data_IF_972001648756
#
_entry.id   IF_972001648756
#
_cell.length_a   1.000
_cell.length_b   1.000
_cell.length_c   1.000
_cell.angle_alpha   90.00
_cell.angle_beta   90.00
_cell.angle_gamma   90.00
#
_symmetry.space_group_name_H-M   'P 1'
#
loop_
_entity.id
_entity.type
_entity.pdbx_description
1 polymer ?
#
# COMPACT_ATOMS: atom_id res chain seq x y z
N UNK A 1 40.11 -23.26 8.70
CA UNK A 1 39.14 -22.41 7.59
C UNK A 1 38.37 -22.26 7.93
N UNK A 2 38.06 -21.22 8.25
CA UNK A 2 36.72 -20.77 8.79
C UNK A 2 35.30 -20.13 8.33
N UNK A 3 34.58 -20.57 8.85
CA UNK A 3 33.25 -20.48 7.73
C UNK A 3 32.35 -19.18 8.11
N UNK A 4 33.43 -18.05 8.98
CA UNK A 4 33.44 -16.59 9.10
C UNK A 4 33.16 -15.65 7.89
N UNK A 5 33.69 -16.18 7.17
CA UNK A 5 33.87 -15.48 5.61
C UNK A 5 33.01 -15.69 4.92
N UNK A 6 32.15 -17.01 4.70
CA UNK A 6 30.82 -17.10 4.03
C UNK A 6 29.54 -16.21 4.06
N UNK A 7 29.48 -15.67 5.17
CA UNK A 7 28.43 -15.26 5.49
C UNK A 7 28.02 -13.48 4.54
N UNK A 8 28.81 -13.06 5.21
CA UNK A 8 29.40 -11.68 4.37
C UNK A 8 29.10 -11.02 2.97
N UNK A 9 29.59 -12.28 2.20
CA UNK A 9 29.82 -12.61 0.83
C UNK A 9 28.49 -13.33 -0.04
N UNK A 10 27.94 -14.17 1.28
CA UNK A 10 26.20 -14.74 0.40
C UNK A 10 25.46 -13.37 0.85
N UNK A 11 25.43 -12.53 2.12
CA UNK A 11 24.84 -11.51 2.41
C UNK A 11 24.99 -10.60 1.47
N UNK A 12 26.27 -10.45 0.72
CA UNK A 12 26.59 -9.27 -0.59
C UNK A 12 25.63 -9.73 -2.21
N UNK A 13 26.10 -11.11 -2.42
CA UNK A 13 25.41 -11.89 -3.26
C UNK A 13 23.87 -11.72 -3.45
N UNK A 14 23.28 -12.27 -2.26
CA UNK A 14 21.96 -12.33 -1.70
C UNK A 14 21.01 -10.75 -2.24
N UNK A 15 21.77 -9.36 -1.51
CA UNK A 15 21.56 -7.91 -1.82
C UNK A 15 21.72 -7.45 -3.65
N UNK A 16 22.60 -8.35 -4.22
CA UNK A 16 22.55 -7.95 -5.60
C UNK A 16 21.49 -8.59 -6.14
N UNK A 17 21.22 -10.00 -6.19
CA UNK A 17 20.27 -10.70 -6.47
C UNK A 17 18.80 -10.11 -6.14
N UNK A 18 18.73 -9.60 -5.16
CA UNK A 18 17.45 -9.06 -4.38
C UNK A 18 16.94 -7.72 -4.91
N UNK A 19 17.64 -6.67 -6.13
CA UNK A 19 18.15 -5.67 -5.87
C UNK A 19 17.96 -5.65 -7.37
N UNK A 20 18.24 -7.01 -8.46
CA UNK A 20 18.20 -6.70 -10.03
C UNK A 20 16.95 -6.32 -10.37
N UNK A 21 16.71 -5.73 -11.67
CA UNK A 21 15.70 -4.78 -12.26
C UNK A 21 14.57 -5.88 -12.91
N UNK A 22 14.95 -7.01 -12.79
CA UNK A 22 13.66 -7.41 -13.64
C UNK A 22 12.75 -7.67 -12.94
N UNK A 23 12.73 -7.21 -11.36
CA UNK A 23 11.60 -7.32 -10.72
C UNK A 23 10.57 -6.15 -10.63
N UNK A 24 9.14 -6.09 -11.08
CA UNK A 24 8.60 -4.90 -10.89
C UNK A 24 8.90 -3.87 -9.96
N UNK A 25 8.09 -2.96 -9.81
CA UNK A 25 8.44 -1.41 -8.73
C UNK A 25 7.80 -1.87 -7.38
N UNK A 26 6.72 -2.51 -7.98
CA UNK A 26 6.21 -2.82 -6.16
C UNK A 26 6.62 -4.04 -5.43
N UNK A 27 7.59 -4.61 -6.36
CA UNK A 27 8.68 -5.52 -5.01
C UNK A 27 9.86 -4.79 -4.90
N UNK A 28 10.29 -4.19 -5.58
CA UNK A 28 11.49 -3.05 -5.02
C UNK A 28 11.57 -2.51 -3.77
N UNK A 29 10.35 -1.73 -3.03
CA UNK A 29 9.93 -1.94 -1.80
C UNK A 29 10.03 -2.95 -0.74
N UNK A 30 9.61 -4.03 -0.98
CA UNK A 30 9.63 -5.62 -0.48
C UNK A 30 11.11 -5.63 -0.12
N UNK A 31 11.94 -5.55 -1.42
CA UNK A 31 13.13 -6.08 -1.40
C UNK A 31 14.01 -4.94 -0.82
N UNK A 32 13.99 -3.99 -1.25
CA UNK A 32 14.70 -2.92 0.10
C UNK A 32 13.94 -2.84 1.31
N UNK A 33 13.12 -3.37 1.75
CA UNK A 33 12.78 -3.90 3.22
C UNK A 33 13.41 -5.22 3.42
N UNK A 34 13.69 -5.64 2.83
CA UNK A 34 13.94 -7.07 3.20
C UNK A 34 15.78 -6.67 3.52
N UNK A 35 16.12 -5.99 2.55
CA UNK A 35 17.69 -5.67 2.11
C UNK A 35 18.16 -4.78 3.15
N UNK A 36 17.44 -4.23 4.28
CA UNK A 36 17.93 -3.90 5.23
C UNK A 36 17.93 -4.60 6.72
N UNK A 37 17.76 -6.07 6.41
CA UNK A 37 18.17 -6.50 7.63
C UNK A 37 19.52 -7.11 7.12
N UNK A 38 19.96 -7.45 5.84
CA UNK A 38 21.28 -7.61 5.72
C UNK A 38 22.36 -6.84 5.31
N UNK A 39 21.97 -5.75 4.96
CA UNK A 39 22.88 -4.07 4.88
C UNK A 39 23.82 -3.81 6.40
N UNK A 40 22.78 -3.93 7.23
CA UNK A 40 24.01 -3.98 8.78
C UNK A 40 24.88 -5.03 8.97
N UNK A 41 24.72 -6.12 8.46
CA UNK A 41 25.75 -7.44 8.54
C UNK A 41 27.13 -7.36 7.40
N UNK A 42 26.22 -6.86 6.33
CA UNK A 42 27.65 -6.31 5.27
C UNK A 42 28.80 -5.34 5.88
N UNK A 43 27.84 -3.79 6.13
CA UNK A 43 28.34 -2.64 6.68
C UNK A 43 29.53 -3.21 7.92
N UNK A 44 29.13 -3.95 9.14
CA UNK A 44 30.10 -4.43 10.02
C UNK A 44 31.21 -5.46 9.44
N UNK A 45 30.70 -6.18 8.42
CA UNK A 45 31.93 -7.23 7.76
C UNK A 45 32.77 -6.11 7.16
N UNK A 46 32.11 -5.46 6.61
CA UNK A 46 33.54 -4.13 5.77
C UNK A 46 34.26 -3.33 7.09
N UNK A 47 33.81 -2.89 8.13
CA UNK A 47 34.62 -2.12 9.36
C UNK A 47 35.40 -3.15 10.18
N UNK A 48 35.38 -4.22 9.46
CA UNK A 48 36.90 -5.48 10.41
C UNK A 48 37.78 -5.25 9.45
N UNK A 49 37.98 -4.72 8.21
CA UNK A 49 39.38 -4.16 7.44
C UNK A 49 39.60 -2.91 7.44
N UNK A 50 38.66 -2.19 8.02
CA UNK A 50 39.30 -0.67 8.40
C UNK A 50 39.80 0.00 9.65
N UNK A 51 40.60 0.47 9.77
CA UNK A 51 41.63 1.09 11.04
C UNK A 51 40.61 1.88 11.57
N UNK A 52 40.37 1.96 13.05
CA UNK A 52 39.80 2.41 13.62
C UNK A 52 39.67 3.62 14.14
N UNK A 53 40.23 4.27 13.94
CA UNK A 53 40.60 5.92 13.60
C UNK A 53 39.75 6.57 12.12
N UNK A 54 39.35 5.66 11.11
CA UNK A 54 38.82 6.13 9.81
C UNK A 54 37.67 5.10 10.40
N UNK A 55 36.98 4.72 10.78
CA UNK A 55 35.67 4.22 10.76
C UNK A 55 34.76 5.10 11.16
N UNK A 56 34.76 6.35 12.22
CA UNK A 56 33.66 6.75 12.21
C UNK A 56 33.49 7.71 10.73
N UNK A 57 34.59 8.33 10.21
CA UNK A 57 34.84 9.07 8.93
C UNK A 57 33.64 7.85 7.84
N UNK A 58 33.86 6.76 7.36
CA UNK A 58 33.58 5.96 6.80
C UNK A 58 32.02 5.68 7.09
N UNK A 59 31.37 5.63 8.37
CA UNK A 59 29.75 5.18 8.71
C UNK A 59 29.37 6.82 8.32
N UNK A 60 30.03 7.58 9.13
CA UNK A 60 29.32 8.71 8.42
C UNK A 60 29.10 9.28 6.72
N UNK A 61 30.26 8.43 6.38
CA UNK A 61 30.05 8.70 4.91
C UNK A 61 28.73 7.90 3.96
N UNK A 62 29.02 6.44 4.09
CA UNK A 62 27.75 5.64 4.07
C UNK A 62 26.61 6.14 4.24
N UNK A 63 26.27 6.88 5.69
CA UNK A 63 24.93 7.55 6.43
C UNK A 63 24.78 8.60 5.60
N UNK A 64 25.11 9.30 4.81
CA UNK A 64 25.61 10.20 3.89
C UNK A 64 24.95 10.23 2.76
N UNK A 65 25.35 9.13 2.35
CA UNK A 65 25.31 8.50 0.92
C UNK A 65 23.77 7.94 0.56
N UNK A 66 23.68 7.12 1.83
CA UNK A 66 22.17 6.58 2.15
C UNK A 66 20.98 7.65 2.10
N UNK A 67 20.99 8.95 2.72
CA UNK A 67 20.50 9.87 3.23
C UNK A 67 19.67 10.45 1.75
N UNK A 68 21.29 10.86 1.08
CA UNK A 68 21.10 11.58 -0.51
C UNK A 68 19.91 10.26 -1.75
N UNK A 69 20.29 8.75 -1.34
CA UNK A 69 19.50 8.36 -2.11
C UNK A 69 17.66 8.72 -1.27
N UNK A 70 17.97 8.34 -0.41
CA UNK A 70 16.38 8.52 0.43
C UNK A 70 15.71 9.40 0.10
N UNK A 71 15.93 10.77 -0.22
CA UNK A 71 15.19 11.76 -0.20
C UNK A 71 14.62 12.03 -1.29
N UNK A 72 14.28 11.30 -2.76
CA UNK A 72 13.18 11.53 -4.18
C UNK A 72 12.39 10.91 -3.22
N UNK A 73 12.62 9.51 -2.35
CA UNK A 73 11.75 8.29 -2.12
C UNK A 73 10.38 9.16 -0.62
N UNK A 74 11.06 9.88 -0.38
CA UNK A 74 9.70 10.60 1.28
C UNK A 74 9.14 11.80 0.05
N UNK A 75 9.42 12.27 -0.88
CA UNK A 75 8.20 13.09 -1.67
C UNK A 75 7.24 12.37 -2.41
N UNK A 76 8.08 11.41 -2.63
CA UNK A 76 6.92 10.00 -3.60
C UNK A 76 5.75 9.23 -2.41
N UNK A 77 6.31 9.55 -1.06
CA UNK A 77 5.38 9.12 -0.01
C UNK A 77 4.00 9.64 0.05
N UNK A 78 2.82 9.50 -0.71
CA UNK A 78 1.74 9.95 -0.93
C UNK A 78 0.29 8.83 0.20
N UNK A 79 -0.45 9.41 0.79
CA UNK A 79 -1.27 8.90 1.36
C UNK A 79 -2.26 8.61 0.16
N UNK A 80 -2.89 7.81 0.38
CA UNK A 80 -3.52 6.20 -0.36
C UNK A 80 -5.39 7.57 -0.76
N UNK A 81 -5.25 8.02 0.07
CA UNK A 81 -6.27 8.95 -0.25
C UNK A 81 -6.20 10.12 0.68
N UNK A 82 -6.74 11.15 0.17
CA UNK A 82 -6.71 12.35 1.00
C UNK A 82 -7.65 12.54 1.91
N UNK A 83 -7.66 13.45 2.74
CA UNK A 83 -7.88 13.98 4.03
C UNK A 83 -9.41 14.13 3.35
N UNK A 84 -9.88 14.72 2.25
CA UNK A 84 -11.26 15.12 1.64
C UNK A 84 -11.89 13.68 1.57
N UNK A 85 -11.41 12.99 0.87
CA UNK A 85 -11.29 11.41 0.39
C UNK A 85 -12.01 11.05 1.86
N UNK A 86 -11.62 10.79 2.66
CA UNK A 86 -11.39 10.23 4.12
C UNK A 86 -12.71 10.57 4.69
N UNK A 87 -13.13 11.56 4.63
CA UNK A 87 -14.19 12.60 5.36
C UNK A 87 -15.52 12.11 4.52
N UNK A 88 -15.47 11.91 3.07
CA UNK A 88 -16.04 11.68 2.00
C UNK A 88 -16.84 10.56 2.33
N UNK A 89 -15.91 9.63 2.78
CA UNK A 89 -16.34 7.93 2.77
C UNK A 89 -17.03 8.20 4.44
N UNK A 90 -16.90 8.58 5.44
CA UNK A 90 -17.52 8.97 6.57
C UNK A 90 -18.53 8.78 6.53
N UNK A 91 -18.83 9.69 5.82
CA UNK A 91 -20.64 10.54 5.46
C UNK A 91 -21.41 9.39 4.78
N UNK A 92 -21.20 8.18 4.84
CA UNK A 92 -21.75 7.11 3.60
C UNK A 92 -23.11 6.66 4.81
N UNK A 93 -23.09 6.91 5.87
CA UNK A 93 -24.22 6.55 6.95
C UNK A 93 -24.85 7.50 6.76
N UNK A 94 -24.74 8.86 6.33
CA UNK A 94 -25.98 9.87 5.65
C UNK A 94 -27.10 9.48 4.75
N UNK A 95 -26.19 8.62 3.36
CA UNK A 95 -26.90 8.30 2.42
C UNK A 95 -27.35 6.40 2.55
N UNK A 96 -26.90 5.97 3.23
CA UNK A 96 -26.97 4.42 3.34
C UNK A 96 -27.58 4.11 4.66
N UNK A 97 -28.37 3.21 4.43
CA UNK A 97 -28.96 3.31 6.32
C UNK A 97 -28.59 2.25 6.99
N UNK A 98 -28.45 1.50 7.67
CA UNK A 98 -27.76 0.73 8.53
C UNK A 98 -28.03 -0.74 8.44
N UNK A 99 -27.35 -1.23 8.05
CA UNK A 99 -27.76 -3.41 8.06
C UNK A 99 -28.12 -3.59 6.12
N UNK A 100 -27.84 -2.52 5.33
CA UNK A 100 -27.28 -2.64 4.00
C UNK A 100 -26.31 -3.69 3.70
N UNK A 101 -26.37 -4.07 2.26
CA UNK A 101 -25.39 -4.64 1.71
C UNK A 101 -24.41 -3.67 0.90
N UNK A 102 -23.46 -3.57 0.89
CA UNK A 102 -22.54 -2.52 -0.20
C UNK A 102 -21.72 -3.39 -1.07
N UNK A 103 -22.03 -2.84 -2.12
CA UNK A 103 -20.61 -3.39 -3.23
C UNK A 103 -19.64 -2.37 -3.53
N UNK A 104 -18.53 -2.79 -3.11
CA UNK A 104 -17.52 -2.15 -3.63
C UNK A 104 -16.52 -2.92 -4.51
N UNK A 105 -16.69 -3.18 -6.04
CA UNK A 105 -15.45 -3.64 -6.66
C UNK A 105 -13.72 -3.51 -6.65
N UNK A 106 -14.03 -2.21 -6.65
CA UNK A 106 -12.38 -1.83 -5.97
C UNK A 106 -12.06 -2.23 -5.21
N UNK A 107 -10.58 -3.16 -5.07
CA UNK A 107 -10.00 -3.32 -3.68
C UNK A 107 -9.59 -2.34 -2.91
N UNK A 108 -8.80 -1.02 -3.20
CA UNK A 108 -8.36 -0.02 -2.39
C UNK A 108 -9.48 0.40 -1.76
N UNK A 109 -10.58 0.47 -2.28
CA UNK A 109 -12.09 1.83 -2.12
C UNK A 109 -12.54 0.64 -0.94
N UNK A 110 -12.63 -0.67 -1.01
CA UNK A 110 -13.19 -1.25 -0.52
C UNK A 110 -12.34 -1.74 1.30
N UNK A 111 -11.51 -2.00 1.29
CA UNK A 111 -10.11 -1.72 2.47
C UNK A 111 -10.31 -0.21 2.85
N UNK A 112 -10.92 0.84 2.51
CA UNK A 112 -11.03 1.77 3.39
C UNK A 112 -12.47 1.58 4.11
N UNK A 113 -13.37 1.33 2.96
CA UNK A 113 -15.15 1.09 3.46
C UNK A 113 -15.58 0.19 4.56
N UNK A 114 -14.35 -0.91 4.72
CA UNK A 114 -14.48 -1.87 5.82
C UNK A 114 -13.68 -1.40 6.68
N UNK A 115 -12.70 -0.64 6.69
CA UNK A 115 -12.35 -0.19 7.46
C UNK A 115 -12.92 1.16 8.63
N UNK A 116 -13.73 1.87 8.22
CA UNK A 116 -14.50 2.76 8.76
C UNK A 116 -16.32 1.94 9.08
N UNK A 117 -16.44 1.19 8.23
CA UNK A 117 -17.93 0.64 8.70
C UNK A 117 -18.49 -0.63 8.47
N UNK A 118 -17.45 -1.34 8.59
CA UNK A 118 -17.28 -2.65 8.56
C UNK A 118 -18.39 -3.74 10.05
N UNK A 119 -18.90 -3.18 10.66
CA UNK A 119 -19.75 -2.61 11.68
C UNK A 119 -21.13 -2.76 11.34
N UNK A 120 -21.32 -1.77 10.29
CA UNK A 120 -22.18 -0.88 9.86
C UNK A 120 -22.86 -1.77 8.70
N UNK A 121 -22.87 -2.49 7.99
CA UNK A 121 -22.30 -2.81 6.42
C UNK A 121 -22.00 -3.95 6.54
N UNK A 122 -22.68 -5.10 5.31
CA UNK A 122 -22.19 -5.91 4.85
C UNK A 122 -21.97 -5.52 3.89
N UNK A 123 -20.09 -6.04 3.69
CA UNK A 123 -19.59 -4.96 2.56
C UNK A 123 -18.69 -6.24 1.70
N UNK A 124 -19.29 -6.09 0.41
CA UNK A 124 -18.94 -7.35 -0.19
C UNK A 124 -17.99 -6.89 -1.60
N UNK A 125 -17.16 -7.56 -2.75
CA UNK A 125 -16.63 -7.74 -3.58
C UNK A 125 -17.54 -7.44 -5.06
N UNK A 126 -18.71 -8.28 -4.91
CA UNK A 126 -19.81 -9.27 -5.74
C UNK A 126 -20.95 -8.57 -5.03
N UNK A 127 -22.10 -8.58 -6.00
CA UNK A 127 -23.21 -8.28 -5.39
C UNK A 127 -23.65 -10.24 -5.26
N UNK A 128 -23.97 -10.19 -4.12
CA UNK A 128 -24.84 -12.04 -3.47
C UNK A 128 -26.07 -12.10 -4.93
N UNK A 129 -26.19 -13.14 -5.17
CA UNK A 129 -27.16 -14.09 -5.39
C UNK A 129 -28.21 -14.54 -4.84
N UNK A 130 -29.61 -14.22 -4.53
CA UNK A 130 -30.38 -13.24 -4.68
C UNK A 130 -29.93 -12.13 -4.45
N UNK A 131 -30.03 -10.96 -5.10
CA UNK A 131 -29.76 -9.31 -4.90
C UNK A 131 -30.46 -8.76 -3.52
N UNK A 132 -29.94 -8.43 -2.14
CA UNK A 132 -30.99 -7.91 -1.45
C UNK A 132 -31.58 -6.25 -1.58
N UNK A 133 -32.60 -6.41 -0.85
CA UNK A 133 -33.71 -5.74 -1.09
C UNK A 133 -32.45 -4.26 -1.02
N UNK A 134 -32.03 -4.18 -0.20
CA UNK A 134 -30.82 -2.79 0.51
C UNK A 134 -29.79 -2.85 -0.63
N UNK A 135 -29.40 -2.92 -1.64
CA UNK A 135 -28.49 -3.27 -2.20
C UNK A 135 -27.59 -1.68 -2.67
N UNK A 136 -26.29 -1.54 -2.46
CA UNK A 136 -25.54 0.22 -2.81
C UNK A 136 -24.64 -0.66 -3.49
N UNK A 137 -24.20 0.09 -4.54
CA UNK A 137 -23.26 0.29 -5.05
C UNK A 137 -22.01 1.34 -5.19
N UNK A 138 -20.75 1.21 -4.58
CA UNK A 138 -19.65 2.00 -4.21
C UNK A 138 -18.88 2.20 -4.91
N UNK A 139 -18.58 3.21 -6.19
CA UNK A 139 -17.07 3.10 -7.01
C UNK A 139 -16.91 4.58 -6.98
N UNK A 140 -15.38 4.62 -7.08
CA UNK A 140 -14.76 5.84 -7.06
C UNK A 140 -15.17 6.37 -8.48
N UNK A 141 -15.03 7.77 -8.32
CA UNK A 141 -15.40 8.78 -9.17
C UNK A 141 -15.15 8.61 -10.80
N UNK A 142 -13.90 8.46 -10.28
CA UNK A 142 -12.92 7.82 -11.69
C UNK A 142 -13.20 6.88 -12.54
N UNK A 143 -13.75 5.72 -11.74
CA UNK A 143 -14.22 4.35 -12.05
C UNK A 143 -15.91 4.31 -12.44
N UNK A 144 -16.04 5.20 -13.74
CA UNK A 144 -17.34 4.69 -14.42
C UNK A 144 -17.50 2.95 -14.27
N UNK A 145 -18.93 2.77 -14.02
CA UNK A 145 -18.92 1.01 -14.42
C UNK A 145 -19.25 1.17 -15.22
N UNK A 146 -18.95 0.02 -16.52
CA UNK A 146 -19.26 -0.49 -18.03
C UNK A 146 -21.00 -0.92 -18.18
N UNK A 147 -21.79 -0.77 -17.36
CA UNK A 147 -23.04 -0.79 -17.31
C UNK A 147 -23.94 -0.77 -15.60
N UNK A 148 -24.69 0.09 -15.84
CA UNK A 148 -25.57 0.11 -14.81
C UNK A 148 -26.58 -0.91 -14.65
N UNK A 149 -26.99 -1.44 -13.66
CA UNK A 149 -27.78 -2.32 -13.50
C UNK A 149 -29.15 -1.38 -13.63
N UNK A 150 -30.18 -2.20 -14.72
CA UNK A 150 -30.94 -1.37 -14.99
C UNK A 150 -32.17 -0.76 -13.73
N UNK A 151 -32.90 0.18 -13.77
CA UNK A 151 -33.35 0.80 -12.51
C UNK A 151 -32.68 0.93 -11.23
N UNK A 152 -31.23 1.43 -11.82
CA UNK A 152 -30.08 1.88 -10.39
C UNK A 152 -30.59 3.45 -10.29
N UNK A 153 -30.73 3.62 -8.89
CA UNK A 153 -30.62 5.29 -8.76
C UNK A 153 -29.39 5.94 -7.96
N UNK A 154 -29.22 7.27 -8.49
CA UNK A 154 -27.83 8.05 -8.02
C UNK A 154 -28.28 8.24 -6.78
N UNK A 155 -27.70 8.12 -5.95
CA UNK A 155 -27.94 8.62 -4.31
C UNK A 155 -27.13 10.13 -4.18
N UNK A 156 -25.35 9.70 -4.26
CA UNK A 156 -24.97 10.51 -4.09
C UNK A 156 -23.73 10.35 -5.12
N UNK A 157 -23.31 12.06 -5.64
CA UNK A 157 -22.23 12.11 -6.67
C UNK A 157 -21.22 12.93 -6.10
N UNK A 158 -20.16 12.38 -5.01
CA UNK A 158 -19.39 13.39 -4.31
C UNK A 158 -17.61 13.59 -5.10
N UNK A 159 -16.50 13.90 -4.78
CA UNK A 159 -15.58 14.01 -5.15
C UNK A 159 -14.86 13.02 -5.39
N UNK A 160 -14.59 11.93 -4.33
CA UNK A 160 -14.07 11.06 -4.58
C UNK A 160 -15.24 9.84 -4.95
N UNK A 161 -16.11 9.08 -4.19
CA UNK A 161 -17.01 8.38 -4.01
C UNK A 161 -18.17 8.69 -5.08
N UNK A 162 -18.97 7.66 -5.88
CA UNK A 162 -20.54 7.83 -5.73
C UNK A 162 -20.86 6.37 -5.13
N UNK A 163 -22.48 6.94 -4.77
CA UNK A 163 -22.54 5.89 -4.80
C UNK A 163 -24.38 5.56 -4.90
N UNK A 164 -24.71 4.47 -5.62
CA UNK A 164 -25.86 4.00 -6.44
C UNK A 164 -26.62 3.03 -5.32
N UNK A 165 -27.66 3.27 -5.41
CA UNK A 165 -28.97 2.23 -4.96
C UNK A 165 -28.76 1.11 -6.22
N UNK A 166 -28.97 -0.43 -6.18
CA UNK A 166 -29.58 -1.09 -7.06
C UNK A 166 -30.73 -1.56 -6.94
N UNK A 167 -32.19 -1.69 -7.24
CA UNK A 167 -33.40 -1.92 -7.16
C UNK A 167 -34.27 -1.49 -5.52
#
# INVERSE_FOLDING_TARGET
SEPESLIPIASGISLILLNLPIIGRSWLFRFNLMGSILVPLTIASMMNGVEESSRPAMLTAIIGLMFMVMLPTIFALRPSITMNDYLELQRIVDYVPPGSTIVVPDTRLRYWVEALHEETYEIVRRPPHPPPQNLYLIVGRHHRPRGLPPRSKLILEGDYIRIIKVR
#
